data_IF_545359427165
#
_entry.id   IF_545359427165
#
_cell.length_a   1.000
_cell.length_b   1.000
_cell.length_c   1.000
_cell.angle_alpha   90.00
_cell.angle_beta   90.00
_cell.angle_gamma   90.00
#
_symmetry.space_group_name_H-M   'P 1'
#
loop_
_entity.id
_entity.type
_entity.pdbx_description
1 polymer ?
#
# COMPACT_ATOMS: atom_id res chain seq x y z
N UNK A 1 -7.90 9.54 8.52
CA UNK A 1 -8.15 10.50 7.31
C UNK A 1 -8.05 9.41 6.27
N UNK A 2 -8.64 10.03 5.14
CA UNK A 2 -7.93 9.17 3.72
C UNK A 2 -7.55 10.38 2.55
N UNK A 3 -7.28 10.05 1.76
CA UNK A 3 -6.63 10.63 0.54
C UNK A 3 -7.17 10.03 -0.84
N UNK A 4 -7.66 10.48 -1.69
CA UNK A 4 -8.26 10.29 -3.34
C UNK A 4 -7.30 10.60 -3.85
N UNK A 5 -6.84 9.82 -4.99
CA UNK A 5 -5.71 9.74 -5.91
C UNK A 5 -6.31 9.75 -7.10
N UNK A 6 -6.16 10.14 -8.49
CA UNK A 6 -6.38 9.72 -9.83
C UNK A 6 -5.41 9.67 -11.10
N UNK A 7 -4.50 10.23 -10.74
CA UNK A 7 -3.62 9.84 -12.38
C UNK A 7 -2.04 10.10 -11.81
N UNK A 8 -0.77 9.36 -12.22
CA UNK A 8 0.31 9.53 -11.94
C UNK A 8 1.22 10.59 -11.08
N UNK A 9 0.70 12.14 -11.43
CA UNK A 9 1.34 13.10 -11.02
C UNK A 9 0.71 13.35 -8.97
N UNK A 10 -0.51 12.57 -8.76
CA UNK A 10 -0.54 12.78 -7.45
C UNK A 10 0.20 11.63 -6.41
N UNK A 11 1.35 10.81 -6.98
CA UNK A 11 1.91 9.72 -6.49
C UNK A 11 3.04 10.27 -5.30
N UNK A 12 3.68 11.63 -5.70
CA UNK A 12 4.18 12.39 -5.08
C UNK A 12 3.29 12.72 -3.64
N UNK A 13 2.72 13.36 -3.95
CA UNK A 13 1.26 14.04 -2.81
C UNK A 13 1.16 12.56 -1.59
N UNK A 14 0.89 11.25 -2.36
CA UNK A 14 -0.15 10.28 -1.47
C UNK A 14 1.33 9.45 -0.95
N UNK A 15 2.51 9.59 -1.03
CA UNK A 15 3.78 9.01 -0.80
C UNK A 15 3.64 10.43 0.78
N UNK A 16 3.58 11.48 0.63
CA UNK A 16 3.73 12.27 1.49
C UNK A 16 2.74 12.01 2.62
N UNK A 17 1.27 11.67 2.12
CA UNK A 17 0.79 11.75 2.82
C UNK A 17 0.75 10.61 3.91
N UNK A 18 1.37 9.38 3.32
CA UNK A 18 1.24 7.85 3.83
C UNK A 18 2.63 8.15 4.73
N UNK A 19 3.30 8.65 4.52
CA UNK A 19 4.90 9.08 5.14
C UNK A 19 4.15 9.83 6.57
N UNK A 20 3.86 10.26 6.69
CA UNK A 20 2.87 11.66 7.83
C UNK A 20 2.44 10.95 8.28
N UNK A 21 1.27 10.22 7.90
CA UNK A 21 0.34 9.36 8.71
C UNK A 21 1.13 8.50 9.73
N UNK A 22 1.61 7.88 9.12
CA UNK A 22 2.82 6.48 8.99
C UNK A 22 3.48 6.57 10.34
N UNK A 23 4.38 7.94 10.08
CA UNK A 23 5.04 8.39 11.06
C UNK A 23 4.37 9.17 12.27
N UNK A 24 2.90 9.62 12.25
CA UNK A 24 2.41 9.94 13.44
C UNK A 24 1.73 9.02 14.31
N UNK A 25 1.73 7.67 13.62
CA UNK A 25 0.84 6.43 13.94
C UNK A 25 1.79 5.50 14.61
N UNK A 26 3.13 6.22 15.07
CA UNK A 26 4.44 5.86 15.63
C UNK A 26 5.17 4.29 14.96
N UNK A 27 4.69 4.23 13.49
CA UNK A 27 5.99 3.59 12.56
C UNK A 27 7.11 4.21 12.58
N UNK A 28 8.80 3.19 13.06
CA UNK A 28 9.79 3.80 13.11
C UNK A 28 10.08 4.30 11.10
N UNK A 29 10.98 4.88 11.18
CA UNK A 29 11.36 5.29 9.73
C UNK A 29 11.57 3.95 8.52
N UNK A 30 12.26 3.42 9.15
CA UNK A 30 12.19 1.86 8.06
C UNK A 30 10.54 1.59 7.63
N UNK A 31 9.99 1.66 8.67
CA UNK A 31 8.41 0.32 8.41
C UNK A 31 7.46 1.88 7.60
N UNK A 32 8.04 3.24 7.69
CA UNK A 32 7.61 4.32 7.28
C UNK A 32 7.62 4.07 5.55
N UNK A 33 8.99 4.41 5.26
CA UNK A 33 9.69 4.08 3.95
C UNK A 33 8.65 2.79 3.48
N UNK A 34 9.24 1.72 3.94
CA UNK A 34 8.42 0.40 3.58
C UNK A 34 7.10 0.82 3.29
N UNK A 35 6.17 1.17 3.88
CA UNK A 35 5.00 1.14 3.80
C UNK A 35 4.60 2.00 2.26
N UNK A 36 5.75 3.69 2.25
CA UNK A 36 5.92 4.33 0.80
C UNK A 36 5.59 4.10 0.19
N UNK A 37 6.51 2.64 0.00
CA UNK A 37 6.82 2.04 -1.60
C UNK A 37 5.56 1.12 -1.71
N UNK A 38 5.40 0.12 -0.60
CA UNK A 38 4.12 -0.73 -0.99
C UNK A 38 3.08 0.35 -1.49
N UNK A 39 2.59 1.20 -0.70
CA UNK A 39 1.61 2.20 -1.55
C UNK A 39 1.71 2.62 -2.77
N UNK A 40 2.91 3.41 -3.04
CA UNK A 40 3.40 3.14 -4.26
C UNK A 40 3.03 2.45 -5.29
N UNK A 41 3.37 1.00 -5.09
CA UNK A 41 3.64 -0.10 -5.67
C UNK A 41 1.62 -0.15 -6.39
N UNK A 42 1.08 -0.53 -5.19
CA UNK A 42 -0.29 -0.53 -5.06
C UNK A 42 -1.39 0.61 -6.30
N UNK A 43 -0.66 2.18 -5.87
CA UNK A 43 -1.35 2.95 -6.37
C UNK A 43 -0.71 3.14 -7.57
N UNK A 44 0.32 2.83 -8.40
CA UNK A 44 0.89 2.21 -9.88
C UNK A 44 -0.24 1.48 -10.69
N UNK A 45 -0.20 0.22 -9.59
CA UNK A 45 -0.90 -1.07 -10.24
C UNK A 45 -2.16 -0.47 -10.47
N UNK A 46 -3.15 0.12 -9.40
CA UNK A 46 -4.21 0.93 -10.17
C UNK A 46 -4.58 1.72 -10.57
N UNK A 47 -3.52 2.43 -11.46
CA UNK A 47 -3.13 3.78 -12.45
C UNK A 47 -3.18 2.73 -13.69
N UNK A 48 -2.64 1.76 -13.57
CA UNK A 48 -2.17 1.18 -14.93
C UNK A 48 -2.76 0.33 -15.65
N UNK A 49 -3.72 -0.17 -14.45
CA UNK A 49 -4.93 -1.51 -14.84
C UNK A 49 -6.25 -1.41 -14.27
N UNK A 50 -6.56 0.07 -14.00
CA UNK A 50 -7.81 0.07 -14.40
C UNK A 50 -8.27 1.68 -14.41
N UNK A 51 -9.38 1.82 -14.64
CA UNK A 51 -10.06 2.91 -15.87
C UNK A 51 -9.86 4.29 -14.34
N UNK A 52 -9.42 4.10 -13.78
CA UNK A 52 -10.01 5.04 -12.65
C UNK A 52 -9.17 5.37 -11.50
N UNK A 53 -9.11 6.21 -10.38
CA UNK A 53 -8.46 6.59 -9.12
C UNK A 53 -8.90 5.56 -8.22
N UNK A 54 -8.25 5.93 -6.76
CA UNK A 54 -8.69 5.22 -5.70
C UNK A 54 -8.40 6.02 -4.43
N UNK A 55 -8.33 5.60 -3.24
CA UNK A 55 -8.85 5.63 -2.18
C UNK A 55 -7.26 5.25 -1.33
N UNK A 56 -6.55 5.73 -0.28
CA UNK A 56 -5.68 5.12 0.23
C UNK A 56 -5.78 6.02 1.90
N UNK A 57 -6.26 5.03 2.68
CA UNK A 57 -6.18 4.99 4.27
C UNK A 57 -5.51 4.51 4.98
N UNK A 58 -4.80 5.70 6.39
CA UNK A 58 -3.88 5.07 7.27
C UNK A 58 -4.57 5.39 8.46
N UNK A 59 -4.15 4.40 9.14
CA UNK A 59 -4.71 4.25 10.67
C UNK A 59 -4.04 3.43 11.75
N UNK A 60 -3.72 3.76 12.84
CA UNK A 60 -3.24 2.62 13.72
C UNK A 60 -4.45 2.05 14.84
N UNK A 61 -4.13 0.77 14.75
CA UNK A 61 -5.49 -0.01 15.99
C UNK A 61 -4.01 -1.42 16.51
N UNK A 62 -4.69 -1.55 17.61
CA UNK A 62 -3.67 -2.31 18.32
C UNK A 62 -2.03 -2.73 18.28
N UNK A 63 -1.32 -1.66 17.98
CA UNK A 63 0.12 -1.76 18.06
C UNK A 63 0.33 -2.47 17.08
N UNK A 64 -0.36 -1.82 15.63
CA UNK A 64 -0.37 -1.60 14.33
C UNK A 64 -0.59 -0.42 13.59
N UNK A 65 -0.22 -0.60 12.28
CA UNK A 65 -0.25 0.60 11.65
C UNK A 65 -0.90 -0.10 10.51
N UNK A 66 -2.51 0.41 9.92
CA UNK A 66 -2.42 -0.12 9.08
C UNK A 66 -3.14 0.57 7.42
N UNK A 67 -2.95 0.30 6.37
CA UNK A 67 -2.95 1.23 5.24
C UNK A 67 -3.79 0.30 4.57
N UNK A 68 -4.80 0.78 3.72
CA UNK A 68 -5.80 0.37 2.84
C UNK A 68 -5.54 1.44 1.31
N UNK A 69 -5.49 0.77 0.71
CA UNK A 69 -5.51 1.03 -0.87
C UNK A 69 -6.70 1.06 -1.62
N UNK A 70 -7.78 1.50 -1.90
CA UNK A 70 -9.06 1.18 -2.61
C UNK A 70 -9.17 1.20 -4.01
N UNK A 71 -9.58 0.71 -4.87
CA UNK A 71 -9.85 0.94 -6.07
C UNK A 71 -11.04 0.22 -7.25
N UNK A 72 -11.49 0.50 -8.27
CA UNK A 72 -12.32 -0.16 -8.92
C UNK A 72 -11.74 -1.44 -9.91
N UNK A 73 -10.17 -1.96 -9.34
CA UNK A 73 -10.26 -3.02 -10.19
C UNK A 73 -10.58 -4.64 -9.32
N UNK A 74 -9.81 -5.58 -9.89
CA UNK A 74 -10.01 -7.12 -9.35
C UNK A 74 -8.97 -7.00 -8.22
N UNK A 75 -9.16 -8.06 -6.95
CA UNK A 75 -8.19 -8.12 -5.87
C UNK A 75 -6.84 -8.87 -6.58
N UNK A 76 -6.01 -8.32 -6.22
CA UNK A 76 -4.55 -9.01 -6.48
C UNK A 76 -3.91 -10.39 -6.23
N UNK A 77 -3.80 -10.62 -6.73
CA UNK A 77 -2.86 -12.04 -6.00
C UNK A 77 -1.79 -11.81 -5.60
N UNK A 78 -1.17 -12.20 -4.46
CA UNK A 78 0.47 -11.86 -3.94
C UNK A 78 1.30 -13.50 -4.57
N UNK A 79 2.20 -13.01 -5.18
CA UNK A 79 3.41 -13.76 -5.46
C UNK A 79 4.03 -14.66 -4.39
N UNK A 80 3.96 -15.73 -4.50
CA UNK A 80 4.98 -16.31 -3.78
C UNK A 80 6.53 -16.17 -3.41
N UNK A 81 7.02 -15.47 -4.50
CA UNK A 81 8.12 -15.87 -4.19
C UNK A 81 8.67 -13.95 -5.38
N UNK A 82 9.75 -13.70 -5.06
CA UNK A 82 10.38 -12.25 -6.35
C UNK A 82 10.08 -13.36 -7.40
N UNK A 83 9.84 -12.80 -8.64
CA UNK A 83 10.25 -12.45 -9.75
C UNK A 83 11.66 -12.82 -9.99
N UNK A 84 12.44 -12.99 -11.23
CA UNK A 84 13.97 -13.08 -11.95
C UNK A 84 13.82 -11.69 -11.59
N UNK A 85 15.00 -10.80 -11.81
CA UNK A 85 15.90 -9.59 -11.50
C UNK A 85 15.28 -8.89 -12.80
N UNK A 86 15.49 -9.53 -14.24
CA UNK A 86 15.08 -8.98 -15.44
C UNK A 86 13.78 -9.36 -15.74
N UNK A 87 12.66 -9.54 -14.87
CA UNK A 87 11.52 -9.48 -15.45
C UNK A 87 10.91 -8.18 -15.49
N UNK A 88 10.79 -7.91 -16.82
CA UNK A 88 9.99 -6.42 -17.07
C UNK A 88 8.69 -5.75 -16.22
N UNK A 89 8.15 -6.95 -15.82
CA UNK A 89 6.93 -6.62 -14.53
C UNK A 89 6.52 -7.84 -13.56
N UNK A 90 5.89 -7.23 -12.94
CA UNK A 90 4.97 -8.32 -11.86
C UNK A 90 6.02 -8.05 -10.56
N UNK A 91 7.07 -7.60 -10.15
CA UNK A 91 7.42 -7.19 -9.09
C UNK A 91 7.29 -6.73 -7.92
N UNK A 92 6.23 -5.59 -8.25
CA UNK A 92 5.35 -4.89 -7.22
C UNK A 92 4.47 -5.12 -6.41
N UNK A 93 3.81 -6.36 -6.70
CA UNK A 93 2.72 -7.28 -5.47
C UNK A 93 4.32 -7.99 -4.43
N UNK A 94 5.41 -8.49 -5.07
CA UNK A 94 6.37 -9.32 -4.32
C UNK A 94 6.87 -8.32 -3.88
N UNK A 95 7.42 -7.21 -4.23
CA UNK A 95 7.81 -6.20 -3.27
C UNK A 95 6.79 -5.71 -1.90
N UNK A 96 5.33 -5.37 -2.14
CA UNK A 96 4.32 -4.92 -1.12
C UNK A 96 4.34 -6.64 -0.69
N UNK A 97 4.23 -7.64 -0.75
CA UNK A 97 4.39 -8.63 0.25
C UNK A 97 5.27 -8.74 0.90
N UNK A 98 6.84 -8.34 0.28
CA UNK A 98 7.79 -8.78 1.59
C UNK A 98 7.90 -7.47 2.05
N UNK A 99 7.29 -6.39 2.00
CA UNK A 99 7.80 -5.13 3.05
C UNK A 99 6.39 -5.20 4.64
N UNK A 100 5.53 -5.46 3.77
CA UNK A 100 4.38 -5.56 5.15
C UNK A 100 4.66 -6.82 5.87
N UNK A 101 3.80 -6.85 6.96
CA UNK A 101 4.04 -7.81 8.03
C UNK A 101 2.94 -8.73 7.25
N UNK A 102 1.81 -8.37 6.84
CA UNK A 102 0.89 -8.89 6.74
C UNK A 102 0.53 -7.98 5.23
N UNK A 103 -0.01 -9.01 4.56
CA UNK A 103 -1.39 -7.78 3.08
C UNK A 103 -2.42 -8.63 3.01
N UNK A 104 -3.43 -8.27 2.57
CA UNK A 104 -4.61 -9.12 2.16
C UNK A 104 -5.50 -8.08 1.16
N UNK A 105 -5.84 -8.82 0.01
CA UNK A 105 -6.53 -8.50 -1.01
C UNK A 105 -8.35 -8.89 -0.92
N UNK A 106 -9.28 -7.71 -0.61
CA UNK A 106 -10.17 -8.53 -0.68
C UNK A 106 -11.45 -7.60 -1.61
N UNK A 107 -12.26 -8.29 -2.15
CA UNK A 107 -13.51 -8.26 -2.46
C UNK A 107 -14.50 -7.44 -1.87
N UNK A 108 -14.62 -6.26 -2.31
CA UNK A 108 -16.03 -5.56 -1.45
C UNK A 108 -16.69 -4.93 -2.61
N UNK A 109 -18.27 -4.58 -2.64
CA UNK A 109 -19.02 -4.19 -3.27
C UNK A 109 -18.98 -3.76 -3.99
N UNK A 110 -18.40 -2.77 -5.54
CA UNK A 110 -18.37 -1.96 -6.04
C UNK A 110 -16.75 -1.39 -5.76
N UNK A 111 -16.31 -2.63 -5.21
CA UNK A 111 -14.30 -1.86 -4.77
C UNK A 111 -13.56 -2.98 -4.66
N UNK A 112 -12.29 -3.08 -4.82
CA UNK A 112 -11.01 -4.05 -3.92
C UNK A 112 -10.49 -2.95 -3.15
N UNK A 113 -10.11 -3.40 -2.16
CA UNK A 113 -9.38 -3.22 -1.11
C UNK A 113 -8.59 -3.75 -0.64
N UNK A 114 -6.90 -3.71 -0.70
CA UNK A 114 -5.45 -4.17 -0.49
C UNK A 114 -5.66 -3.32 0.72
N UNK A 115 -5.29 -4.15 2.05
CA UNK A 115 -4.36 -3.66 3.37
C UNK A 115 -3.77 -4.19 3.74
N UNK A 116 -2.72 -3.98 4.45
CA UNK A 116 -1.79 -3.42 4.94
C UNK A 116 -1.23 -3.54 6.27
N UNK A 117 -0.51 -4.47 6.89
CA UNK A 117 -0.37 -3.95 8.31
C UNK A 117 1.15 -4.11 8.53
N UNK A 118 1.57 -3.01 9.60
CA UNK A 118 3.14 -3.11 10.03
C UNK A 118 2.87 -2.90 11.59
N UNK A 119 4.01 -3.82 12.52
CA UNK A 119 3.36 -3.67 13.93
C UNK A 119 4.66 -2.19 13.84
N UNK A 120 4.10 -1.64 14.82
CA UNK A 120 4.73 -0.19 15.76
C UNK A 120 5.43 -1.07 16.70
N UNK A 121 6.57 -0.92 16.55
CA UNK A 121 8.29 -1.25 17.73
C UNK A 121 7.18 -0.32 18.91
N UNK A 122 7.97 -0.99 19.92
CA UNK A 122 7.50 -0.89 21.55
C UNK A 122 8.60 0.60 21.71
N UNK A 123 7.66 1.62 22.16
CA UNK A 123 8.39 2.81 22.66
C UNK A 123 9.29 2.48 23.67
N UNK A 124 10.90 2.34 24.13
CA UNK A 124 11.92 1.55 24.64
C UNK A 124 11.76 3.02 25.58
#
# INVERSE_FOLDING_TARGET
MSMDYHKPQDLPSVRGYVRDQAQSAGLDESAVEGMAIAVSELVTNTLQHTTGGGQVRVWAENGSVFCEVADGGTPPAFPRAMPAADAERGRGLAIVEMLCDEVTAIAEPGRTVVRMRFATKPRV
#
